data_IF_286577339615
#
_entry.id   IF_286577339615
#
_cell.length_a   1.000
_cell.length_b   1.000
_cell.length_c   1.000
_cell.angle_alpha   90.00
_cell.angle_beta   90.00
_cell.angle_gamma   90.00
#
_symmetry.space_group_name_H-M   'P 1'
#
loop_
_entity.id
_entity.type
_entity.pdbx_description
1 polymer ?
#
# COMPACT_ATOMS: atom_id res chain seq x y z
N UNK A 1 12.17 6.54 7.17
CA UNK A 1 12.22 5.38 8.07
C UNK A 1 12.94 4.42 7.02
N UNK A 2 13.89 3.65 7.35
CA UNK A 2 14.58 1.92 6.97
C UNK A 2 14.29 0.66 7.78
N UNK A 3 13.12 0.64 7.87
CA UNK A 3 13.35 -1.37 8.39
C UNK A 3 13.22 -1.98 6.86
N UNK A 4 14.52 -2.39 6.75
CA UNK A 4 14.96 -3.24 5.73
C UNK A 4 14.83 -4.69 5.51
N UNK A 5 13.94 -4.57 6.81
CA UNK A 5 13.18 -6.35 7.06
C UNK A 5 11.43 -6.31 5.65
N UNK A 6 12.14 -7.53 5.31
CA UNK A 6 11.04 -7.99 4.44
C UNK A 6 9.76 -8.52 5.19
N UNK A 7 8.94 -7.65 4.88
CA UNK A 7 7.41 -8.22 5.98
C UNK A 7 7.54 -9.73 5.29
N UNK A 8 6.41 -10.48 6.23
CA UNK A 8 5.85 -11.71 5.91
C UNK A 8 4.73 -11.24 5.58
N UNK A 9 3.70 -12.38 4.28
CA UNK A 9 3.13 -12.00 3.52
C UNK A 9 1.43 -11.99 4.69
N UNK A 10 2.00 -12.34 6.25
CA UNK A 10 0.49 -12.40 6.88
C UNK A 10 0.48 -10.95 7.14
N UNK A 11 1.91 -9.68 7.64
CA UNK A 11 2.22 -9.05 8.18
C UNK A 11 1.61 -7.87 6.94
N UNK A 12 2.02 -7.80 5.96
CA UNK A 12 1.36 -7.03 4.23
C UNK A 12 -0.23 -7.47 4.33
N UNK A 13 -0.63 -8.16 4.69
CA UNK A 13 -1.86 -8.30 4.43
C UNK A 13 -2.52 -7.29 5.65
N UNK A 14 -2.39 -8.22 6.93
CA UNK A 14 -2.54 -7.16 7.69
C UNK A 14 -2.51 -5.57 7.76
N UNK A 15 -1.63 -5.01 7.09
CA UNK A 15 -1.48 -3.55 7.31
C UNK A 15 -2.23 -3.44 5.62
N UNK A 16 -2.93 -3.77 4.62
CA UNK A 16 -3.69 -3.50 4.09
C UNK A 16 -5.06 -3.74 4.42
N UNK A 17 -5.17 -4.30 5.34
CA UNK A 17 -6.78 -4.84 6.13
C UNK A 17 -7.11 -3.38 6.88
N UNK A 18 -6.06 -2.89 7.90
CA UNK A 18 -5.88 -2.26 8.84
C UNK A 18 -6.15 -0.79 7.88
N UNK A 19 -5.36 -0.48 6.76
CA UNK A 19 -5.56 0.56 5.84
C UNK A 19 -6.59 0.68 5.09
N UNK A 20 -7.47 -0.20 4.69
CA UNK A 20 -8.57 -0.29 4.11
C UNK A 20 -9.64 0.15 5.40
N UNK A 21 -9.42 -0.57 5.63
CA UNK A 21 -10.60 -0.30 7.55
C UNK A 21 -10.43 1.17 8.20
N UNK A 22 -9.38 1.78 8.00
CA UNK A 22 -9.25 3.04 8.46
C UNK A 22 -9.74 4.45 7.28
N UNK A 23 -9.73 3.66 6.05
CA UNK A 23 -10.24 4.37 4.76
C UNK A 23 -11.91 4.56 4.44
N UNK A 24 -12.20 3.40 4.94
CA UNK A 24 -13.56 2.63 5.46
C UNK A 24 -14.30 3.62 6.41
N UNK A 25 -13.78 3.82 7.08
CA UNK A 25 -14.11 4.86 8.85
C UNK A 25 -13.99 6.17 8.07
N UNK A 26 -13.47 6.58 7.67
CA UNK A 26 -13.84 8.18 6.98
C UNK A 26 -14.27 8.18 5.56
N UNK A 27 -14.95 7.43 5.25
CA UNK A 27 -16.38 6.83 3.93
C UNK A 27 -15.36 6.82 2.65
N UNK A 28 -14.17 6.71 2.64
CA UNK A 28 -13.21 6.31 1.36
C UNK A 28 -13.57 4.35 1.13
N UNK A 29 -13.11 4.69 -0.43
CA UNK A 29 -13.21 3.32 -0.81
C UNK A 29 -12.00 3.05 -1.39
N UNK A 30 -11.11 2.09 -0.97
CA UNK A 30 -9.97 1.76 -1.59
C UNK A 30 -10.24 0.97 -2.85
N UNK A 31 -9.45 1.17 -3.57
CA UNK A 31 -9.99 0.15 -5.08
C UNK A 31 -9.01 -1.06 -5.08
N UNK A 32 -9.37 -1.55 -5.87
CA UNK A 32 -7.87 -3.56 -6.32
C UNK A 32 -6.65 -2.25 -6.85
N UNK A 33 -6.36 -1.26 -7.77
CA UNK A 33 -6.01 -0.52 -8.24
C UNK A 33 -4.43 0.21 -7.26
N UNK A 34 -5.33 0.92 -5.89
CA UNK A 34 -4.68 1.55 -4.89
C UNK A 34 -4.38 0.50 -4.00
N UNK A 35 -4.54 -0.60 -4.26
CA UNK A 35 -4.37 -1.63 -3.12
C UNK A 35 -3.25 -2.37 -3.25
N UNK A 36 -2.97 -3.14 -4.61
CA UNK A 36 -2.36 -3.74 -5.28
C UNK A 36 -0.74 -2.69 -5.69
N UNK A 37 -0.73 -1.35 -5.74
CA UNK A 37 0.10 -0.41 -5.66
C UNK A 37 0.64 -0.49 -4.34
N UNK A 38 -0.11 -0.29 -3.26
CA UNK A 38 0.34 -0.53 -1.76
C UNK A 38 1.09 -2.11 -1.29
N UNK A 39 0.48 -2.94 -1.80
CA UNK A 39 1.22 -4.31 -1.94
C UNK A 39 2.73 -4.64 -2.60
N UNK A 40 2.67 -4.16 -3.48
CA UNK A 40 3.76 -3.59 -4.57
C UNK A 40 4.88 -3.39 -3.64
N UNK A 41 4.83 -2.37 -2.84
CA UNK A 41 5.37 -1.15 -2.27
C UNK A 41 6.21 -2.09 -1.25
N UNK A 42 5.04 -2.75 -0.13
CA UNK A 42 5.51 -2.93 0.70
C UNK A 42 6.01 -4.16 1.02
N UNK A 43 5.98 -5.10 -0.14
CA UNK A 43 6.46 -6.25 -0.93
C UNK A 43 8.35 -5.57 -0.79
N UNK A 44 8.61 -4.77 -1.61
CA UNK A 44 9.57 -3.91 -1.74
C UNK A 44 10.08 -4.29 -3.38
N UNK A 45 8.99 -4.28 -3.82
CA UNK A 45 8.73 -4.75 -5.66
C UNK A 45 8.93 -3.03 -6.57
N UNK A 46 8.73 -2.17 -5.36
CA UNK A 46 8.96 -0.87 -5.91
C UNK A 46 9.47 0.25 -5.02
N UNK A 47 9.92 1.47 -5.14
CA UNK A 47 10.05 2.25 -4.84
C UNK A 47 9.21 3.47 -3.85
N UNK A 48 9.37 4.26 -3.23
CA UNK A 48 8.75 5.02 -2.71
C UNK A 48 8.90 6.15 -3.26
N UNK A 49 9.46 6.70 -4.29
CA UNK A 49 9.40 7.50 -5.30
C UNK A 49 8.59 6.69 -6.81
N UNK A 50 8.42 6.05 -6.89
CA UNK A 50 8.28 4.94 -8.19
C UNK A 50 6.20 4.97 -7.57
N UNK A 51 5.93 4.67 -6.58
CA UNK A 51 4.66 4.81 -5.65
C UNK A 51 3.62 6.21 -6.26
N UNK A 52 4.50 7.20 -5.48
CA UNK A 52 4.43 8.93 -5.89
C UNK A 52 3.98 9.21 -7.12
N UNK A 53 5.21 8.93 -8.18
CA UNK A 53 5.01 9.11 -9.56
C UNK A 53 4.15 8.32 -10.09
N UNK A 54 3.19 7.28 -9.88
CA UNK A 54 2.02 6.62 -10.04
C UNK A 54 0.69 7.29 -9.33
N UNK A 55 0.83 7.69 -8.13
CA UNK A 55 -0.05 8.09 -7.46
C UNK A 55 -0.20 9.71 -8.48
N UNK A 56 0.75 10.71 -9.04
CA UNK A 56 0.45 12.17 -9.45
C UNK A 56 0.15 11.33 -11.34
N UNK A 57 0.09 10.22 -11.46
CA UNK A 57 0.01 10.10 -13.09
C UNK A 57 -1.47 9.66 -13.04
N UNK A 58 -2.32 9.22 -11.93
CA UNK A 58 -3.59 9.24 -11.98
C UNK A 58 -3.87 7.85 -11.59
N UNK A 59 -3.42 6.84 -10.86
CA UNK A 59 -3.16 5.90 -10.51
C UNK A 59 -3.56 5.41 -9.24
#
# INVERSE_FOLDING_TARGET
MKSNEKLSPEKIQKILDDGKASMAIEGFEVTEKEEELVRQYLEGALSEEEVIKRIKGGL
#
